data_IF_854327600337
#
_entry.id   IF_854327600337
#
_cell.length_a   1.000
_cell.length_b   1.000
_cell.length_c   1.000
_cell.angle_alpha   90.00
_cell.angle_beta   90.00
_cell.angle_gamma   90.00
#
_symmetry.space_group_name_H-M   'P 1'
#
loop_
_entity.id
_entity.type
_entity.pdbx_description
1 polymer ?
#
# COMPACT_ATOMS: atom_id res chain seq x y z
N UNK A 1 -6.72 7.29 -15.77
CA UNK A 1 -5.70 7.11 -15.01
C UNK A 1 -5.10 8.61 -14.25
N UNK A 2 -5.67 9.68 -13.90
CA UNK A 2 -5.26 10.82 -14.08
C UNK A 2 -5.71 10.84 -12.37
N UNK A 3 -7.01 9.67 -12.32
CA UNK A 3 -7.58 9.83 -10.38
C UNK A 3 -6.40 8.92 -10.18
N UNK A 4 -6.56 7.79 -10.45
CA UNK A 4 -5.61 6.76 -9.92
C UNK A 4 -4.25 7.49 -9.42
N UNK A 5 -3.43 8.14 -10.17
CA UNK A 5 -2.41 8.49 -10.05
C UNK A 5 -2.57 9.82 -9.00
N UNK A 6 -3.58 10.76 -8.96
CA UNK A 6 -3.91 11.54 -7.84
C UNK A 6 -4.30 10.55 -6.25
N UNK A 7 -4.77 9.63 -6.17
CA UNK A 7 -4.95 8.54 -5.31
C UNK A 7 -3.38 8.19 -4.77
N UNK A 8 -2.42 7.74 -5.64
CA UNK A 8 -1.43 7.49 -5.45
C UNK A 8 -0.47 8.07 -4.82
N UNK A 9 -0.38 9.36 -5.36
CA UNK A 9 0.27 10.60 -5.20
C UNK A 9 -0.22 11.17 -3.57
N UNK A 10 -1.25 11.23 -3.19
CA UNK A 10 -2.36 11.44 -1.75
C UNK A 10 -2.05 10.40 -0.74
N UNK A 11 -1.84 9.29 -1.65
CA UNK A 11 -1.30 7.96 -0.37
C UNK A 11 -0.21 8.26 -0.35
N UNK A 12 0.97 8.41 -0.59
CA UNK A 12 2.18 8.81 -1.01
C UNK A 12 2.46 9.94 -0.05
N UNK A 13 1.96 10.84 -0.23
CA UNK A 13 2.04 12.41 0.86
C UNK A 13 1.98 11.84 1.88
N UNK A 14 0.26 10.93 2.51
CA UNK A 14 0.02 11.04 3.65
C UNK A 14 0.96 9.80 4.44
N UNK A 15 1.81 8.99 3.96
CA UNK A 15 2.57 7.96 4.12
C UNK A 15 3.84 8.89 4.51
N UNK A 16 4.84 9.88 3.64
CA UNK A 16 4.97 10.72 4.36
C UNK A 16 5.35 11.43 5.33
N UNK A 17 4.32 12.10 5.72
CA UNK A 17 4.13 12.31 7.05
C UNK A 17 3.86 11.73 8.07
N UNK A 18 4.19 10.47 8.00
CA UNK A 18 4.06 9.04 8.93
C UNK A 18 5.69 8.43 9.26
N UNK A 19 6.84 9.25 8.25
CA UNK A 19 7.68 8.53 8.04
C UNK A 19 8.15 8.26 9.42
N UNK A 20 8.20 9.37 10.24
CA UNK A 20 8.84 9.30 11.73
C UNK A 20 8.63 8.27 12.60
N UNK A 21 7.01 7.81 12.27
CA UNK A 21 6.93 6.75 13.19
C UNK A 21 7.08 5.87 11.91
N UNK A 22 6.53 5.30 11.17
CA UNK A 22 6.78 4.02 10.20
C UNK A 22 8.22 3.68 10.22
N UNK A 23 9.52 4.24 9.95
CA UNK A 23 10.80 3.78 9.99
C UNK A 23 11.59 4.29 11.28
N UNK A 24 11.00 4.48 12.70
CA UNK A 24 11.02 3.83 13.47
C UNK A 24 11.40 2.65 13.58
N UNK A 25 13.03 2.08 14.32
CA UNK A 25 13.03 0.13 14.11
C UNK A 25 12.43 0.33 15.54
N UNK A 26 12.35 0.99 16.65
CA UNK A 26 11.52 0.98 18.05
C UNK A 26 9.67 0.35 17.47
N UNK A 27 9.02 0.76 16.97
CA UNK A 27 7.83 0.32 16.26
C UNK A 27 7.71 -0.59 15.63
N UNK A 28 7.14 -2.00 16.18
CA UNK A 28 6.90 -2.84 16.20
C UNK A 28 6.18 -2.83 14.44
N UNK A 29 6.70 -3.83 13.63
CA UNK A 29 5.76 -4.10 12.29
C UNK A 29 4.16 -3.93 12.36
N UNK A 30 4.16 -5.03 13.30
CA UNK A 30 2.20 -5.08 13.42
C UNK A 30 1.84 -3.62 13.60
N UNK A 31 2.39 -2.81 14.27
CA UNK A 31 1.79 -1.57 14.47
C UNK A 31 1.53 -0.44 13.04
N UNK A 32 3.42 -0.60 12.03
CA UNK A 32 3.05 0.17 10.77
C UNK A 32 1.64 -0.75 9.77
N UNK A 33 1.88 -1.92 9.83
CA UNK A 33 0.61 -2.83 9.24
C UNK A 33 -0.36 -2.14 9.30
N UNK A 34 -1.02 -1.60 10.79
CA UNK A 34 -2.17 -0.77 11.41
C UNK A 34 -2.45 -0.20 10.77
N UNK A 35 -1.26 0.87 10.98
CA UNK A 35 -0.98 2.27 10.61
C UNK A 35 -1.63 2.09 8.96
N UNK A 36 -0.79 1.61 8.01
CA UNK A 36 -0.91 1.41 6.79
C UNK A 36 -2.15 0.79 6.48
N UNK A 37 -3.06 0.00 7.47
CA UNK A 37 -4.60 -0.14 6.68
C UNK A 37 -5.53 0.62 6.83
N UNK A 38 -5.11 1.15 8.21
CA UNK A 38 -6.15 2.47 8.60
C UNK A 38 -6.26 3.67 7.93
N UNK A 39 -5.23 4.16 7.55
CA UNK A 39 -4.92 5.30 6.78
C UNK A 39 -4.32 5.70 5.68
N UNK A 40 -3.20 4.94 5.32
CA UNK A 40 -2.85 4.70 3.77
C UNK A 40 -3.42 4.29 2.77
N UNK A 41 -4.55 2.68 3.24
CA UNK A 41 -5.15 2.16 2.15
C UNK A 41 -6.15 2.72 1.57
N UNK A 42 -6.71 3.29 2.91
CA UNK A 42 -8.31 3.80 2.37
C UNK A 42 -7.77 5.27 1.59
N UNK A 43 -7.02 6.18 1.76
CA UNK A 43 -6.58 7.23 1.06
C UNK A 43 -6.13 6.85 -0.73
N UNK A 44 -5.47 5.51 -0.59
CA UNK A 44 -5.18 5.04 -1.76
C UNK A 44 -6.56 4.35 -2.66
N UNK A 45 -7.35 3.70 -1.70
CA UNK A 45 -8.57 3.03 -1.94
C UNK A 45 -9.90 4.12 -2.67
N UNK A 46 -10.44 5.69 -1.97
CA UNK A 46 -10.81 6.30 -2.64
C UNK A 46 -11.56 6.22 -3.48
N UNK A 47 -12.70 6.16 -3.86
CA UNK A 47 -12.93 6.27 -5.46
C UNK A 47 -12.44 4.50 -6.09
N UNK A 48 -12.22 3.53 -5.42
CA UNK A 48 -11.71 2.14 -6.40
C UNK A 48 -13.04 1.80 -7.04
N UNK A 49 -14.54 2.24 -6.46
CA UNK A 49 -15.72 1.04 -6.54
C UNK A 49 -15.71 1.84 -8.42
N UNK A 50 -15.16 2.83 -8.74
CA UNK A 50 -15.73 3.48 -10.08
C UNK A 50 -14.50 3.31 -10.91
N UNK A 51 -13.70 2.49 -10.17
CA UNK A 51 -12.27 1.95 -11.40
C UNK A 51 -12.66 1.31 -12.44
N UNK A 52 -11.97 1.24 -13.63
CA UNK A 52 -12.03 0.25 -14.27
C UNK A 52 -10.77 -0.71 -14.14
N UNK A 53 -10.76 -2.27 -13.66
CA UNK A 53 -10.12 -3.30 -13.84
C UNK A 53 -9.01 -3.16 -14.92
N UNK A 54 -8.56 -2.57 -14.88
CA UNK A 54 -7.92 -2.61 -16.05
C UNK A 54 -6.10 -2.69 -14.92
N UNK A 55 -5.04 -4.18 -15.49
CA UNK A 55 -3.99 -4.58 -15.04
C UNK A 55 -2.97 -3.22 -15.18
N UNK A 56 -2.92 -1.81 -15.59
CA UNK A 56 -2.65 -0.96 -15.65
C UNK A 56 -2.51 -0.41 -14.22
N UNK A 57 -4.41 -0.22 -13.73
CA UNK A 57 -4.46 0.42 -12.41
C UNK A 57 -3.80 -0.53 -11.37
N UNK A 58 -4.38 -1.68 -11.78
CA UNK A 58 -3.74 -2.77 -10.62
C UNK A 58 -2.18 -2.89 -10.53
N UNK A 59 -1.39 -2.82 -11.16
CA UNK A 59 0.30 -2.55 -11.11
C UNK A 59 0.53 -1.58 -10.56
N UNK A 60 -0.09 -0.36 -10.69
CA UNK A 60 0.17 1.15 -10.14
C UNK A 60 -0.16 1.19 -8.83
N UNK A 61 -0.91 0.48 -8.33
CA UNK A 61 -1.46 0.55 -6.99
C UNK A 61 -0.92 -0.36 -6.38
N UNK A 62 -0.18 -1.35 -6.75
CA UNK A 62 0.74 -2.46 -6.01
C UNK A 62 2.32 -2.48 -6.15
N UNK A 63 2.48 -1.53 -7.07
CA UNK A 63 4.13 -0.61 -6.66
C UNK A 63 3.91 0.09 -5.97
N UNK A 64 3.01 1.00 -5.78
CA UNK A 64 2.96 1.92 -4.62
C UNK A 64 2.99 1.41 -3.46
N UNK A 65 2.13 0.39 -2.79
CA UNK A 65 2.15 -0.40 -2.32
C UNK A 65 3.76 -1.24 -1.43
N UNK A 66 4.00 -1.76 -2.50
CA UNK A 66 5.14 -2.74 -2.15
C UNK A 66 6.60 -1.49 -1.82
N UNK A 67 6.52 -0.46 -2.67
CA UNK A 67 7.69 0.40 -2.34
C UNK A 67 7.11 0.69 -0.59
N UNK A 68 6.33 1.11 -0.30
CA UNK A 68 5.30 1.73 0.73
C UNK A 68 6.18 0.31 2.06
N UNK A 69 5.49 -0.14 1.93
CA UNK A 69 6.11 -1.70 2.37
C UNK A 69 7.31 -2.27 2.91
N UNK A 70 7.84 -1.95 1.88
CA UNK A 70 9.62 -2.41 1.27
C UNK A 70 10.27 -1.48 2.54
N UNK A 71 9.76 0.04 2.22
CA UNK A 71 10.66 1.27 2.78
C UNK A 71 10.26 0.99 4.46
N UNK A 72 9.17 0.35 5.28
CA UNK A 72 8.82 0.50 6.09
C UNK A 72 9.23 -0.83 7.00
N UNK A 73 9.56 -1.85 6.23
CA UNK A 73 10.71 -2.81 6.78
C UNK A 73 11.75 -2.60 6.58
N UNK A 74 12.43 -1.62 6.15
CA UNK A 74 13.82 -1.18 5.72
C UNK A 74 14.55 -2.46 4.84
N UNK A 75 13.76 -2.84 4.18
CA UNK A 75 14.14 -3.82 2.87
C UNK A 75 14.35 -3.41 1.64
N UNK A 76 15.89 -3.11 1.35
CA UNK A 76 16.12 -2.86 -0.46
C UNK A 76 16.00 -4.10 -1.65
N UNK A 77 17.03 -3.26 -2.34
CA UNK A 77 16.65 -4.59 -3.36
C UNK A 77 18.12 -5.40 -3.21
N UNK A 78 19.08 -5.35 -2.53
CA UNK A 78 20.29 -6.08 -2.46
C UNK A 78 19.89 -7.16 -1.60
N UNK A 79 18.67 -7.00 -0.10
CA UNK A 79 18.30 -8.47 0.24
C UNK A 79 17.91 -9.28 -0.17
N UNK A 80 17.42 -8.95 -1.49
CA UNK A 80 16.80 -9.92 -2.28
C UNK A 80 15.26 -10.75 -1.66
N UNK A 81 14.77 -10.35 -1.07
CA UNK A 81 13.35 -10.73 -0.35
C UNK A 81 12.47 -10.74 -1.70
N UNK A 82 11.28 -11.28 -1.59
CA UNK A 82 10.21 -11.41 -2.85
C UNK A 82 9.10 -10.54 -2.23
N UNK A 83 8.40 -9.74 -2.70
CA UNK A 83 7.39 -8.93 -2.43
C UNK A 83 6.28 -9.62 -1.88
N UNK A 84 6.10 -10.70 -1.94
CA UNK A 84 5.18 -12.13 -1.06
C UNK A 84 5.25 -11.79 0.25
N UNK A 85 6.92 -12.20 0.45
CA UNK A 85 7.45 -12.34 2.06
C UNK A 85 7.11 -11.23 2.68
N UNK A 86 7.55 -10.05 1.98
CA UNK A 86 6.96 -8.59 3.00
C UNK A 86 5.89 -8.69 3.35
N UNK A 87 4.62 -8.91 2.16
CA UNK A 87 3.12 -8.98 2.39
C UNK A 87 3.04 -9.46 3.53
N UNK A 88 3.11 -11.22 3.83
CA UNK A 88 3.13 -12.18 4.44
C UNK A 88 3.65 -11.82 5.75
N UNK A 89 4.66 -11.09 5.90
CA UNK A 89 5.86 -10.14 7.19
C UNK A 89 4.20 -8.90 7.79
N UNK A 90 4.28 -8.14 7.02
CA UNK A 90 2.56 -7.30 7.42
C UNK A 90 1.77 -7.58 7.64
N UNK A 91 1.44 -9.21 7.22
CA UNK A 91 -0.02 -9.80 7.06
C UNK A 91 -1.10 -9.03 6.10
N UNK A 92 -1.01 -8.00 5.28
CA UNK A 92 -1.53 -7.43 4.53
C UNK A 92 -1.65 -8.40 3.15
N UNK A 93 -3.26 -8.23 2.53
CA UNK A 93 -3.89 -8.93 1.60
C UNK A 93 -3.47 -7.82 0.05
N UNK A 94 -3.07 -7.91 -0.80
CA UNK A 94 -2.95 -7.44 -2.21
C UNK A 94 -3.66 -6.00 -1.90
N UNK A 95 -3.49 -5.05 -2.38
CA UNK A 95 -4.27 -3.91 -2.84
C UNK A 95 -4.76 -4.52 -4.11
N UNK A 96 -4.50 -4.82 -4.96
CA UNK A 96 -5.40 -4.97 -6.07
C UNK A 96 -7.06 -5.94 -5.77
N UNK A 97 -6.59 -6.88 -4.60
CA UNK A 97 -7.48 -7.76 -4.25
C UNK A 97 -8.53 -7.07 -3.23
N UNK A 98 -8.27 -5.81 -3.08
CA UNK A 98 -9.06 -5.04 -1.92
C UNK A 98 -9.72 -4.46 -3.11
N UNK A 99 -8.95 -3.72 -3.86
CA UNK A 99 -10.14 -3.06 -5.21
C UNK A 99 -10.77 -3.75 -5.38
N UNK A 100 -10.73 -5.17 -5.89
CA UNK A 100 -12.07 -6.15 -6.78
C UNK A 100 -12.79 -6.37 -5.60
N UNK A 101 -12.54 -6.21 -4.35
CA UNK A 101 -13.55 -6.30 -3.12
C UNK A 101 -14.22 -5.52 -2.83
N UNK A 102 -14.05 -4.81 -3.18
CA UNK A 102 -14.48 -3.21 -3.14
C UNK A 102 -15.93 -2.85 -4.42
N UNK A 103 -15.30 -3.08 -5.47
CA UNK A 103 -16.37 -3.23 -6.45
C UNK A 103 -17.24 -3.66 -6.01
N UNK A 104 -17.47 -5.32 -5.90
CA UNK A 104 -18.76 -6.42 -5.15
C UNK A 104 -19.02 -6.07 -4.31
N UNK A 105 -18.98 -4.54 -3.71
CA UNK A 105 -19.51 -4.70 -2.40
C UNK A 105 -20.89 -4.06 -2.54
N UNK A 106 -21.52 -3.81 -4.03
CA UNK A 106 -22.59 -3.11 -5.01
C UNK A 106 -22.94 -4.33 -5.45
#
# INVERSE_FOLDING_TARGET
MVEVNSRVSAALSKWRSLTGVLCDKKIPERFNSKIYRAVIRPVAMYGAECWPATKEVETRLSVMETKMLRWMAGVTRLDRIRNDAIRVKFGVAPIAERMSEARLRW
#
